data_IF_844892103381
#
_entry.id   IF_844892103381
#
_cell.length_a   1.000
_cell.length_b   1.000
_cell.length_c   1.000
_cell.angle_alpha   90.00
_cell.angle_beta   90.00
_cell.angle_gamma   90.00
#
_symmetry.space_group_name_H-M   'P 1'
#
loop_
_entity.id
_entity.type
_entity.pdbx_description
1 polymer ?
#
# COMPACT_ATOMS: atom_id res chain seq x y z
N UNK A 1 -25.83 -11.88 22.97
CA UNK A 1 -24.97 -11.09 21.68
C UNK A 1 -23.65 -11.58 21.22
N UNK A 2 -23.02 -11.19 22.36
CA UNK A 2 -21.36 -10.86 22.37
C UNK A 2 -21.46 -12.97 22.02
N UNK A 3 -21.50 -13.81 22.67
CA UNK A 3 -21.09 -15.12 22.75
C UNK A 3 -21.39 -15.45 21.45
N UNK A 4 -22.65 -14.71 20.56
CA UNK A 4 -22.86 -16.23 18.86
C UNK A 4 -22.19 -15.15 18.13
N UNK A 5 -21.49 -14.55 18.43
CA UNK A 5 -20.57 -13.11 17.56
C UNK A 5 -18.85 -13.86 17.84
N UNK A 6 -18.65 -14.69 18.47
CA UNK A 6 -17.37 -15.31 19.25
C UNK A 6 -17.12 -16.90 18.29
N UNK A 7 -16.96 -16.81 17.39
CA UNK A 7 -17.40 -17.88 16.79
C UNK A 7 -16.03 -17.61 15.38
N UNK A 8 -15.01 -19.05 14.92
CA UNK A 8 -14.47 -18.53 13.57
C UNK A 8 -15.03 -18.37 12.24
N UNK A 9 -16.51 -19.03 12.08
CA UNK A 9 -17.54 -18.36 11.15
C UNK A 9 -18.34 -17.40 11.45
N UNK A 10 -18.79 -16.89 10.61
CA UNK A 10 -20.14 -16.13 11.10
C UNK A 10 -21.34 -16.70 10.99
N UNK A 11 -22.07 -16.72 12.20
CA UNK A 11 -23.29 -17.04 12.10
C UNK A 11 -24.33 -16.33 11.62
N UNK A 12 -24.68 -16.85 10.61
CA UNK A 12 -25.92 -16.40 9.37
C UNK A 12 -26.80 -16.49 9.68
N UNK A 13 -27.57 -17.53 10.37
CA UNK A 13 -28.46 -17.63 11.53
C UNK A 13 -29.11 -16.39 12.09
N UNK A 14 -28.03 -16.07 13.55
CA UNK A 14 -27.95 -15.44 14.46
C UNK A 14 -28.56 -13.56 12.88
N UNK A 15 -27.32 -13.29 12.24
CA UNK A 15 -27.40 -12.30 11.64
C UNK A 15 -28.70 -12.26 10.83
N UNK A 16 -29.20 -13.09 10.00
CA UNK A 16 -30.80 -12.83 9.52
C UNK A 16 -32.06 -12.66 10.78
N UNK A 17 -31.82 -13.01 11.67
CA UNK A 17 -32.45 -13.25 13.35
C UNK A 17 -32.63 -11.31 13.52
N UNK A 18 -31.63 -10.66 12.88
CA UNK A 18 -30.91 -9.26 13.77
C UNK A 18 -32.32 -7.78 12.77
N UNK A 19 -32.81 -7.04 13.26
CA UNK A 19 -32.54 -5.75 12.64
C UNK A 19 -31.55 -5.25 11.78
N UNK A 20 -32.01 -5.01 10.40
CA UNK A 20 -31.29 -4.69 9.47
C UNK A 20 -30.07 -3.25 10.13
N UNK A 21 -30.66 -2.52 10.85
CA UNK A 21 -29.59 -1.85 11.87
C UNK A 21 -28.53 -2.56 12.34
N UNK A 22 -28.83 -3.87 13.28
CA UNK A 22 -27.63 -4.20 14.15
C UNK A 22 -26.84 -5.13 13.37
N UNK A 23 -27.14 -5.56 12.07
CA UNK A 23 -26.39 -6.35 11.84
C UNK A 23 -24.67 -5.80 11.06
N UNK A 24 -24.67 -4.10 10.43
CA UNK A 24 -23.38 -4.49 10.27
C UNK A 24 -22.68 -4.20 11.82
N UNK A 25 -23.18 -4.20 13.31
CA UNK A 25 -22.14 -4.03 14.61
C UNK A 25 -22.07 -5.29 15.07
N UNK A 26 -23.10 -6.33 14.93
CA UNK A 26 -23.09 -7.97 14.85
C UNK A 26 -21.72 -8.56 13.50
N UNK A 27 -21.50 -7.99 12.71
CA UNK A 27 -20.21 -8.15 11.99
C UNK A 27 -19.00 -7.37 12.14
N UNK A 28 -19.13 -6.97 12.51
CA UNK A 28 -17.82 -5.75 12.99
C UNK A 28 -16.96 -6.26 14.63
N UNK A 29 -18.38 -6.81 15.26
CA UNK A 29 -18.02 -7.59 16.39
C UNK A 29 -17.13 -8.95 16.47
N UNK A 30 -18.12 -9.93 15.40
CA UNK A 30 -16.97 -10.98 15.16
C UNK A 30 -16.24 -10.99 13.83
N UNK A 31 -15.50 -9.57 13.56
CA UNK A 31 -14.19 -9.39 12.23
C UNK A 31 -13.37 -8.73 13.65
N UNK A 32 -13.93 -8.50 14.83
CA UNK A 32 -12.79 -7.99 15.74
C UNK A 32 -12.56 -9.37 16.62
N UNK A 33 -13.47 -9.89 16.90
CA UNK A 33 -13.19 -11.40 17.75
C UNK A 33 -12.03 -12.02 16.52
N UNK A 34 -12.27 -12.13 15.54
CA UNK A 34 -12.01 -12.93 14.74
C UNK A 34 -10.12 -12.46 14.42
N UNK A 35 -10.13 -11.61 14.23
CA UNK A 35 -8.59 -11.01 14.08
C UNK A 35 -7.93 -10.93 15.36
N UNK A 36 -8.20 -10.80 16.40
CA UNK A 36 -7.94 -11.19 18.22
C UNK A 36 -7.32 -12.74 18.05
N UNK A 37 -8.43 -13.66 17.30
CA UNK A 37 -8.32 -15.49 17.69
C UNK A 37 -7.32 -16.29 16.55
N UNK A 38 -7.26 -15.38 15.30
CA UNK A 38 -6.94 -15.86 14.41
C UNK A 38 -5.64 -16.34 14.44
N UNK A 39 -5.14 -15.77 14.64
CA UNK A 39 -3.68 -15.45 14.54
C UNK A 39 -3.24 -16.96 15.90
N UNK A 40 -3.55 -16.98 16.99
CA UNK A 40 -3.78 -18.07 18.23
C UNK A 40 -4.27 -19.39 17.85
N UNK A 41 -5.49 -19.41 17.00
CA UNK A 41 -6.13 -20.40 16.35
C UNK A 41 -5.17 -21.82 16.13
N UNK A 42 -5.89 -22.70 16.77
CA UNK A 42 -4.83 -24.10 16.12
C UNK A 42 -5.11 -24.41 14.34
N UNK A 43 -4.24 -25.02 13.74
CA UNK A 43 -4.26 -25.21 12.35
C UNK A 43 -5.46 -26.20 12.04
N UNK A 44 -5.88 -27.18 13.04
CA UNK A 44 -6.88 -28.13 12.75
C UNK A 44 -8.41 -27.21 12.79
N UNK A 45 -8.27 -26.68 13.36
CA UNK A 45 -9.95 -25.89 13.36
C UNK A 45 -9.96 -24.86 12.83
N UNK A 46 -9.16 -24.22 11.88
CA UNK A 46 -9.02 -23.39 10.90
C UNK A 46 -9.16 -24.24 9.56
N UNK A 47 -8.62 -25.19 9.59
CA UNK A 47 -8.45 -25.93 8.26
C UNK A 47 -9.70 -26.77 8.09
N UNK A 48 -10.64 -26.95 8.99
CA UNK A 48 -12.21 -27.64 8.98
C UNK A 48 -13.24 -26.42 8.55
N UNK A 49 -12.82 -24.98 8.41
CA UNK A 49 -13.86 -24.37 8.48
C UNK A 49 -13.07 -23.05 7.15
N UNK A 50 -11.88 -23.20 6.86
CA UNK A 50 -11.24 -22.49 5.93
C UNK A 50 -12.24 -21.64 4.72
N UNK A 51 -12.97 -22.76 4.18
CA UNK A 51 -13.49 -22.37 2.76
C UNK A 51 -14.74 -21.64 2.85
N UNK A 52 -15.32 -22.17 4.10
CA UNK A 52 -16.20 -21.16 4.70
C UNK A 52 -15.81 -19.73 5.34
N UNK A 53 -14.88 -19.77 6.01
CA UNK A 53 -14.93 -18.47 6.32
C UNK A 53 -14.10 -17.45 4.97
N UNK A 54 -13.73 -18.13 4.19
CA UNK A 54 -13.13 -17.23 3.26
C UNK A 54 -13.99 -17.07 2.23
N UNK A 55 -15.16 -18.07 2.02
CA UNK A 55 -16.38 -17.48 1.47
C UNK A 55 -17.29 -16.09 2.24
N UNK A 56 -17.45 -16.25 3.26
CA UNK A 56 -17.88 -15.44 4.39
C UNK A 56 -17.32 -13.98 4.22
N UNK A 57 -16.14 -14.02 4.67
CA UNK A 57 -15.23 -12.36 4.12
C UNK A 57 -15.31 -12.31 3.24
N UNK A 58 -15.36 -12.98 1.95
CA UNK A 58 -15.35 -12.10 0.76
C UNK A 58 -16.56 -11.69 0.03
N UNK A 59 -17.84 -12.06 0.50
CA UNK A 59 -18.97 -11.88 0.79
C UNK A 59 -19.13 -9.97 1.67
N UNK A 60 -18.67 -10.39 2.93
CA UNK A 60 -18.39 -9.31 3.45
C UNK A 60 -17.83 -8.23 2.73
N UNK A 61 -17.30 -8.39 1.69
CA UNK A 61 -16.18 -7.18 1.14
C UNK A 61 -17.42 -6.23 0.15
N UNK A 62 -18.33 -7.59 -0.65
CA UNK A 62 -19.08 -7.08 -1.36
C UNK A 62 -20.87 -6.44 -0.81
N UNK A 63 -20.60 -6.02 0.15
CA UNK A 63 -21.60 -5.34 1.34
C UNK A 63 -21.72 -4.06 1.46
N UNK A 64 -20.60 -3.87 1.05
CA UNK A 64 -20.37 -1.98 0.79
C UNK A 64 -19.60 -1.82 2.40
N UNK A 65 -18.67 -2.50 2.57
CA UNK A 65 -18.54 -2.32 4.20
C UNK A 65 -17.89 -0.73 4.35
N UNK A 66 -17.84 -0.08 5.58
CA UNK A 66 -17.23 1.13 5.98
C UNK A 66 -15.92 0.57 6.67
N UNK A 67 -14.89 1.69 6.32
CA UNK A 67 -13.38 1.78 7.01
C UNK A 67 -13.39 1.04 7.68
N UNK A 68 -13.71 0.84 9.05
CA UNK A 68 -13.16 0.02 9.83
C UNK A 68 -13.60 -1.67 9.56
N UNK A 69 -14.44 -1.42 8.99
CA UNK A 69 -15.05 -3.08 8.71
C UNK A 69 -14.29 -3.66 7.77
N UNK A 70 -13.97 -2.75 6.37
CA UNK A 70 -13.02 -2.81 5.59
C UNK A 70 -11.38 -3.52 5.89
N UNK A 71 -11.23 -2.85 6.50
CA UNK A 71 -9.81 -3.40 7.29
C UNK A 71 -9.54 -4.16 7.48
N UNK A 72 -10.64 -4.78 9.14
CA UNK A 72 -10.93 -5.88 9.65
C UNK A 72 -10.87 -7.14 8.78
N UNK A 73 -11.74 -6.58 7.26
CA UNK A 73 -11.69 -7.99 6.38
C UNK A 73 -10.34 -8.19 5.90
N UNK A 74 -9.83 -7.28 5.37
CA UNK A 74 -8.49 -6.86 4.95
C UNK A 74 -7.64 -8.10 6.09
N UNK A 75 -7.46 -7.91 7.09
CA UNK A 75 -6.45 -8.16 8.03
C UNK A 75 -6.79 -9.49 7.99
N UNK A 76 -8.14 -10.19 8.62
CA UNK A 76 -8.75 -11.36 8.65
C UNK A 76 -8.22 -12.23 7.46
N UNK A 77 -8.61 -12.37 6.41
CA UNK A 77 -8.07 -12.55 5.52
C UNK A 77 -6.56 -12.89 5.11
N UNK A 78 -5.67 -11.96 5.05
CA UNK A 78 -4.16 -11.87 4.88
C UNK A 78 -3.90 -12.62 6.20
N UNK A 79 -4.30 -13.06 7.22
CA UNK A 79 -4.16 -13.94 8.61
C UNK A 79 -4.38 -15.10 8.34
N UNK A 80 -5.70 -15.58 7.86
CA UNK A 80 -6.18 -16.72 7.57
C UNK A 80 -5.34 -17.39 6.43
N UNK A 81 -4.84 -16.52 5.45
CA UNK A 81 -3.75 -17.52 4.60
C UNK A 81 -2.59 -17.45 4.79
N UNK A 82 -2.10 -17.12 5.96
CA UNK A 82 -0.71 -16.93 6.40
C UNK A 82 -0.71 -18.30 7.65
N UNK A 83 -2.01 -18.62 7.72
CA UNK A 83 -1.64 -19.59 9.70
C UNK A 83 -2.72 -20.79 9.23
N UNK A 84 -3.33 -20.63 7.75
CA UNK A 84 -4.31 -22.09 7.45
C UNK A 84 -3.55 -22.51 5.85
N UNK A 85 -4.32 -22.59 4.98
CA UNK A 85 -4.01 -23.52 3.57
C UNK A 85 -3.76 -22.10 2.94
N UNK A 86 -3.73 -22.63 1.18
CA UNK A 86 -3.81 -21.03 0.59
C UNK A 86 -4.41 -21.53 -0.63
N UNK A 87 -4.91 -22.32 -1.04
CA UNK A 87 -5.23 -23.12 -1.96
C UNK A 87 -6.85 -22.23 -2.27
N UNK A 88 -7.14 -21.20 -1.87
CA UNK A 88 -8.31 -20.44 -2.48
C UNK A 88 -7.65 -19.12 -2.79
N UNK A 89 -5.93 -19.06 -2.42
CA UNK A 89 -5.39 -17.37 -2.02
C UNK A 89 -5.60 -17.04 -3.52
N UNK A 90 -4.96 -17.45 -4.46
CA UNK A 90 -5.03 -17.10 -6.05
C UNK A 90 -6.34 -16.59 -6.75
N UNK A 91 -7.66 -17.73 -6.02
CA UNK A 91 -8.88 -17.46 -6.19
C UNK A 91 -9.31 -15.86 -5.81
N UNK A 92 -8.95 -15.78 -4.36
CA UNK A 92 -9.38 -14.66 -3.76
C UNK A 92 -8.75 -13.09 -4.42
N UNK A 93 -7.66 -13.74 -4.47
CA UNK A 93 -6.86 -12.29 -5.34
C UNK A 93 -7.20 -12.14 -6.73
N UNK A 94 -7.58 -12.83 -7.49
CA UNK A 94 -7.96 -12.49 -8.52
C UNK A 94 -10.04 -11.87 -8.43
N UNK A 95 -10.62 -12.23 -7.81
CA UNK A 95 -11.37 -11.66 -7.50
C UNK A 95 -11.43 -10.50 -7.32
N UNK A 96 -11.10 -9.86 -6.46
CA UNK A 96 -10.01 -9.20 -5.95
C UNK A 96 -10.03 -8.14 -6.86
N UNK A 97 -8.98 -8.40 -8.17
CA UNK A 97 -8.28 -8.16 -9.09
C UNK A 97 -9.84 -7.18 -10.15
N UNK A 98 -10.78 -8.84 -10.28
CA UNK A 98 -12.04 -8.30 -11.05
C UNK A 98 -12.81 -7.69 -11.14
N UNK A 99 -13.11 -7.07 -9.56
CA UNK A 99 -13.59 -6.06 -8.97
C UNK A 99 -13.29 -4.73 -9.60
N UNK A 100 -11.52 -4.57 -9.79
CA UNK A 100 -11.07 -3.34 -9.61
C UNK A 100 -11.24 -2.92 -11.26
N UNK A 101 -11.35 -3.73 -12.37
CA UNK A 101 -11.19 -4.44 -13.34
C UNK A 101 -12.19 -3.79 -13.77
N UNK A 102 -13.93 -3.69 -13.37
CA UNK A 102 -15.09 -3.00 -12.86
C UNK A 102 -14.78 -1.08 -13.11
N UNK A 103 -15.28 -0.57 -14.10
CA UNK A 103 -15.78 0.98 -14.57
C UNK A 103 -16.55 1.72 -13.65
N UNK A 104 -17.17 0.91 -12.98
CA UNK A 104 -18.43 2.01 -12.61
C UNK A 104 -17.83 2.38 -10.96
N UNK A 105 -18.27 3.73 -11.36
CA UNK A 105 -17.72 5.12 -10.42
C UNK A 105 -19.25 5.55 -9.91
N UNK A 106 -20.09 4.30 -9.82
CA UNK A 106 -21.21 4.95 -9.07
C UNK A 106 -20.24 5.17 -7.05
N UNK A 107 -21.13 5.92 -6.87
CA UNK A 107 -20.87 5.96 -4.84
C UNK A 107 -20.85 5.21 -4.59
N UNK A 108 -22.23 4.42 -4.68
CA UNK A 108 -22.82 3.15 -4.09
C UNK A 108 -21.26 1.61 -4.59
N UNK A 109 -20.90 1.90 -5.04
CA UNK A 109 -19.75 0.55 -5.80
C UNK A 109 -18.11 0.66 -5.54
N UNK A 110 -18.19 2.10 -4.89
CA UNK A 110 -16.74 2.80 -4.51
C UNK A 110 -16.38 2.41 -3.29
N UNK A 111 -17.19 1.67 -1.88
CA UNK A 111 -17.10 1.17 -1.34
C UNK A 111 -16.20 -0.43 -1.42
N UNK A 112 -16.73 -1.20 -2.30
CA UNK A 112 -16.88 -2.68 -3.04
C UNK A 112 -15.34 -2.40 -3.26
N UNK A 113 -15.14 -1.58 -4.19
CA UNK A 113 -13.62 -1.51 -4.87
C UNK A 113 -12.31 -0.62 -3.91
N UNK A 114 -12.81 0.15 -2.92
CA UNK A 114 -11.74 0.27 -1.96
C UNK A 114 -11.58 -1.33 -0.69
N UNK A 115 -12.53 -2.07 -0.74
CA UNK A 115 -12.20 -3.02 0.13
C UNK A 115 -11.47 -4.42 -1.16
N UNK A 116 -11.49 -4.44 -2.08
CA UNK A 116 -10.90 -5.10 -2.65
C UNK A 116 -9.25 -4.44 -2.71
N UNK A 117 -9.18 -3.33 -2.83
CA UNK A 117 -7.77 -2.77 -2.90
C UNK A 117 -7.13 -2.93 -1.51
N UNK A 118 -7.90 -2.77 -0.74
CA UNK A 118 -7.11 -2.67 0.60
C UNK A 118 -6.79 -4.73 1.38
N UNK A 119 -7.95 -5.22 0.72
CA UNK A 119 -7.40 -6.85 0.74
C UNK A 119 -6.61 -6.84 -0.01
N UNK A 120 -6.21 -6.89 -0.99
CA UNK A 120 -5.37 -6.98 -2.08
C UNK A 120 -4.10 -6.22 -1.29
N UNK A 121 -3.94 -5.54 -0.64
CA UNK A 121 -2.90 -4.83 -0.09
C UNK A 121 -2.55 -5.60 1.43
N UNK A 122 -3.48 -5.52 2.14
CA UNK A 122 -2.99 -6.74 3.24
C UNK A 122 -2.46 -7.81 3.27
N UNK A 123 -3.38 -9.22 2.06
CA UNK A 123 -2.65 -10.02 1.48
C UNK A 123 -0.94 -9.70 1.12
N UNK A 124 -1.08 -9.00 0.37
CA UNK A 124 0.77 -8.68 0.06
C UNK A 124 1.60 -8.68 0.39
N UNK A 125 1.17 -7.70 1.84
CA UNK A 125 2.31 -7.37 3.26
C UNK A 125 2.59 -7.93 3.88
N UNK A 126 1.14 -9.28 3.91
CA UNK A 126 1.38 -10.16 5.21
C UNK A 126 2.07 -11.39 4.60
N UNK A 127 1.82 -11.97 3.24
CA UNK A 127 2.12 -13.28 2.58
C UNK A 127 3.72 -12.77 1.35
N UNK A 128 3.62 -11.35 1.32
CA UNK A 128 4.73 -11.36 0.03
C UNK A 128 4.90 -11.90 -0.94
N UNK A 129 6.09 -13.24 -0.69
CA UNK A 129 6.35 -13.48 -2.08
C UNK A 129 5.53 -14.92 -2.60
N UNK A 130 4.62 -15.63 -1.67
CA UNK A 130 3.23 -16.46 -1.25
C UNK A 130 2.77 -16.34 -2.26
N UNK A 131 2.31 -14.56 -2.82
CA UNK A 131 1.32 -14.53 -3.78
C UNK A 131 1.76 -14.68 -5.46
N UNK A 132 3.38 -15.23 -5.28
CA UNK A 132 3.97 -15.61 -6.60
C UNK A 132 4.08 -14.41 -7.60
N UNK A 133 4.16 -14.53 -8.61
CA UNK A 133 3.85 -13.80 -9.99
C UNK A 133 2.92 -12.83 -10.24
N UNK A 134 1.61 -13.10 -9.42
CA UNK A 134 -0.13 -12.06 -9.59
C UNK A 134 0.61 -10.98 -9.32
N UNK A 135 1.16 -10.33 -8.64
CA UNK A 135 1.67 -8.89 -8.57
C UNK A 135 2.10 -8.19 -9.56
N UNK A 136 2.46 -8.59 -10.62
CA UNK A 136 2.30 -8.03 -11.88
C UNK A 136 0.76 -7.26 -12.70
N UNK A 137 0.07 -8.41 -13.00
CA UNK A 137 -0.92 -8.42 -13.10
C UNK A 137 -1.90 -7.10 -11.81
N UNK A 138 -1.69 -7.55 -10.86
CA UNK A 138 -2.51 -6.79 -9.87
C UNK A 138 -2.24 -5.14 -9.85
N UNK A 139 -0.28 -5.33 -10.08
CA UNK A 139 0.31 -3.60 -10.31
C UNK A 139 -0.31 -2.90 -11.39
N UNK A 140 -0.91 -3.83 -12.93
CA UNK A 140 -0.92 -3.02 -13.75
C UNK A 140 -2.90 -2.79 -13.76
N UNK A 141 -2.99 -3.31 -13.29
CA UNK A 141 -4.99 -3.52 -12.83
C UNK A 141 -4.66 -2.13 -12.03
N UNK A 142 -3.80 -2.13 -10.57
CA UNK A 142 -3.87 -0.95 -9.81
C UNK A 142 -3.49 0.74 -11.11
N UNK A 143 -2.64 0.55 -11.22
CA UNK A 143 -1.94 1.50 -12.21
C UNK A 143 -2.88 2.30 -12.77
N UNK A 144 -3.90 1.18 -13.77
CA UNK A 144 -4.94 1.59 -14.70
C UNK A 144 -6.15 2.05 -13.84
N UNK A 145 -6.32 1.46 -13.00
CA UNK A 145 -7.54 2.72 -12.13
C UNK A 145 -7.18 3.28 -11.58
N UNK A 146 -5.91 3.65 -10.94
CA UNK A 146 -5.36 4.83 -10.60
C UNK A 146 -5.48 6.16 -11.43
N UNK A 147 -5.67 6.46 -12.44
CA UNK A 147 -5.78 7.08 -13.68
C UNK A 147 -7.35 8.04 -13.51
N UNK A 148 -8.12 7.42 -13.40
CA UNK A 148 -9.44 7.62 -13.28
C UNK A 148 -10.25 7.54 -11.97
N UNK A 149 -9.75 6.94 -10.96
CA UNK A 149 -10.07 7.22 -9.51
C UNK A 149 -10.36 8.48 -9.05
N UNK A 150 -11.20 8.67 -8.21
CA UNK A 150 -11.50 9.54 -7.45
C UNK A 150 -10.82 10.01 -5.72
N UNK A 151 -10.80 10.78 -5.32
CA UNK A 151 -9.52 10.62 -4.08
C UNK A 151 -9.04 9.62 -3.55
N UNK A 152 -10.49 8.99 -2.24
CA UNK A 152 -10.63 7.63 -1.63
C UNK A 152 -9.70 6.65 -2.62
N UNK A 153 -9.91 6.16 -3.21
CA UNK A 153 -9.60 5.21 -4.32
C UNK A 153 -8.25 5.26 -4.66
N UNK A 154 -7.42 6.78 -4.91
CA UNK A 154 -6.42 7.27 -5.14
C UNK A 154 -5.33 7.00 -4.37
N UNK A 155 -5.65 7.58 -3.03
CA UNK A 155 -5.25 7.22 -1.71
C UNK A 155 -4.91 5.47 -1.48
N UNK A 156 -6.04 4.80 -1.66
CA UNK A 156 -5.90 3.38 -1.33
C UNK A 156 -5.31 2.73 -1.93
N UNK A 157 -5.23 2.92 -3.25
CA UNK A 157 -4.60 2.27 -4.49
C UNK A 157 -2.78 2.65 -4.19
N UNK A 158 -2.07 3.81 -3.94
CA UNK A 158 -0.97 3.74 -3.31
C UNK A 158 -0.79 3.43 -2.28
N UNK A 159 -1.51 3.51 -1.12
CA UNK A 159 -1.14 1.91 0.12
C UNK A 159 -1.19 0.92 0.02
N UNK A 160 -1.63 0.57 -1.21
CA UNK A 160 -1.48 -0.76 -1.47
C UNK A 160 -0.69 -1.12 -2.36
N UNK A 161 0.17 -0.22 -3.32
CA UNK A 161 1.18 -0.12 -4.36
C UNK A 161 2.45 -0.03 -3.33
N UNK A 162 2.59 0.74 -2.09
CA UNK A 162 3.32 0.49 -1.10
C UNK A 162 3.37 -0.51 -0.22
N UNK A 163 2.51 -1.90 -0.04
CA UNK A 163 2.38 -2.94 0.90
C UNK A 163 2.35 -4.22 0.20
N UNK A 164 2.20 -3.65 -1.45
CA UNK A 164 2.87 -4.85 -2.54
C UNK A 164 4.45 -4.62 -2.63
N UNK A 165 5.02 -3.53 -2.17
CA UNK A 165 6.76 -3.08 -2.59
C UNK A 165 7.29 -3.67 -1.33
N UNK A 166 6.66 -3.28 -0.11
CA UNK A 166 6.94 -4.17 1.27
C UNK A 166 7.06 -5.75 1.29
N UNK A 167 6.32 -5.99 1.01
CA UNK A 167 5.82 -7.28 0.78
C UNK A 167 6.76 -8.58 -0.54
N UNK A 168 6.63 -7.32 -1.58
CA UNK A 168 7.88 -8.29 -2.27
C UNK A 168 9.12 -7.88 -2.64
N UNK A 169 9.26 -6.56 -1.93
CA UNK A 169 10.78 -6.60 -1.90
C UNK A 169 11.14 -6.23 -3.23
N UNK A 170 12.33 -6.62 -3.43
CA UNK A 170 13.54 -7.28 -4.70
C UNK A 170 12.90 -7.97 -5.73
N UNK A 171 11.91 -9.10 -5.18
CA UNK A 171 11.13 -9.90 -6.00
C UNK A 171 10.36 -8.98 -7.04
N UNK A 172 9.82 -7.86 -6.82
CA UNK A 172 9.37 -6.89 -7.83
C UNK A 172 9.28 -5.79 -8.39
N UNK A 173 10.98 -6.14 -8.64
CA UNK A 173 11.89 -5.14 -9.51
C UNK A 173 11.70 -4.69 -10.84
N UNK A 174 10.83 -5.60 -11.60
CA UNK A 174 10.65 -5.58 -12.99
C UNK A 174 9.32 -4.18 -12.90
N UNK A 175 8.69 -4.30 -12.01
CA UNK A 175 7.08 -3.07 -11.79
C UNK A 175 7.80 -2.26 -10.81
N UNK A 176 8.87 -1.92 -10.37
CA UNK A 176 9.39 -0.73 -9.66
C UNK A 176 9.67 0.59 -10.14
N UNK A 177 9.73 0.69 -11.61
CA UNK A 177 9.73 2.03 -12.05
C UNK A 177 8.42 2.05 -12.66
N UNK A 178 7.68 1.35 -12.83
CA UNK A 178 6.30 1.89 -12.89
C UNK A 178 5.32 2.38 -11.63
N UNK A 179 5.91 1.59 -11.06
CA UNK A 179 5.55 2.34 -9.30
C UNK A 179 5.78 3.56 -8.71
N UNK A 180 6.80 3.86 -9.32
CA UNK A 180 7.80 4.79 -9.39
C UNK A 180 7.38 5.85 -9.90
N UNK A 181 6.82 5.68 -11.58
CA UNK A 181 6.30 6.82 -12.32
C UNK A 181 4.79 7.31 -11.82
N UNK A 182 3.73 6.40 -10.93
CA UNK A 182 2.86 6.82 -10.74
C UNK A 182 2.87 7.54 -9.24
N UNK A 183 3.59 6.90 -8.34
CA UNK A 183 3.83 8.04 -7.10
C UNK A 183 4.11 9.28 -7.12
N UNK A 184 5.18 9.71 -8.73
CA UNK A 184 5.62 10.96 -8.74
C UNK A 184 4.39 12.01 -9.15
N UNK A 185 3.63 11.15 -10.24
CA UNK A 185 2.22 11.88 -10.20
C UNK A 185 1.44 11.74 -8.62
N UNK A 186 1.37 11.30 -8.33
CA UNK A 186 1.05 11.36 -6.68
C UNK A 186 1.08 12.29 -5.78
N UNK A 187 2.95 12.83 -5.68
CA UNK A 187 3.44 13.49 -4.87
C UNK A 187 2.61 15.12 -5.20
N UNK A 188 2.28 15.05 -6.67
CA UNK A 188 1.54 16.98 -6.72
C UNK A 188 -0.18 16.41 -7.16
N UNK A 189 -0.73 15.60 -6.56
CA UNK A 189 -1.86 15.15 -6.40
C UNK A 189 -2.40 16.78 -5.80
N UNK A 190 -3.41 16.81 -6.32
CA UNK A 190 -4.28 17.77 -5.39
C UNK A 190 -4.99 17.53 -4.58
N UNK A 191 -5.28 16.05 -4.32
CA UNK A 191 -5.51 15.93 -2.61
C UNK A 191 -4.32 15.78 -1.55
N UNK A 192 -3.74 16.47 -0.34
CA UNK A 192 -2.63 16.25 0.55
C UNK A 192 -2.76 14.51 1.13
N UNK A 193 -4.36 14.07 1.01
CA UNK A 193 -3.87 12.41 1.70
C UNK A 193 -3.29 12.00 0.50
N UNK A 194 -3.80 12.13 -1.03
CA UNK A 194 -2.71 11.28 -1.53
C UNK A 194 -0.87 11.59 -2.04
N UNK A 195 -1.08 12.45 -1.66
CA UNK A 195 0.24 12.95 -1.93
C UNK A 195 1.05 12.31 -0.54
N UNK A 196 0.47 11.95 0.58
CA UNK A 196 0.73 11.75 1.89
C UNK A 196 1.49 10.37 1.56
N UNK A 197 0.29 9.57 0.69
CA UNK A 197 0.39 7.52 0.49
C UNK A 197 1.54 8.05 -0.39
N UNK A 198 1.61 8.46 -1.46
CA UNK A 198 2.80 8.68 -2.67
C UNK A 198 3.96 8.53 -2.33
N UNK A 199 4.25 9.74 -1.14
CA UNK A 199 5.64 9.75 -0.26
C UNK A 199 5.79 8.72 0.47
N UNK A 200 4.75 8.05 0.97
CA UNK A 200 5.34 6.76 1.63
C UNK A 200 5.15 5.60 0.91
N UNK A 201 4.74 5.45 -0.37
CA UNK A 201 4.82 4.56 -0.94
C UNK A 201 6.03 4.77 -1.71
N UNK A 202 6.93 5.94 -2.03
CA UNK A 202 8.03 6.13 -2.37
C UNK A 202 9.23 5.65 -1.75
N UNK A 203 9.09 6.31 -0.32
CA UNK A 203 10.04 5.89 1.15
C UNK A 203 10.16 4.27 1.07
N UNK A 204 9.12 3.47 1.16
CA UNK A 204 8.88 2.00 1.14
C UNK A 204 9.74 1.21 -0.45
N UNK A 205 9.36 2.08 -1.26
CA UNK A 205 9.78 1.53 -2.89
C UNK A 205 11.22 2.21 -2.66
N UNK A 206 11.75 3.03 -2.01
CA UNK A 206 13.63 3.81 -1.74
C UNK A 206 14.31 1.95 -1.06
N UNK A 207 13.63 1.44 -0.25
CA UNK A 207 14.43 0.29 0.42
C UNK A 207 14.63 -0.49 -0.57
N UNK A 208 14.05 -0.93 -1.52
CA UNK A 208 14.23 -1.95 -2.65
C UNK A 208 14.46 -1.73 -3.99
N UNK A 209 14.90 -0.07 -4.34
CA UNK A 209 15.11 0.19 -5.48
C UNK A 209 15.66 1.20 -5.83
N UNK A 210 17.09 0.62 -5.54
CA UNK A 210 18.74 1.65 -5.69
C UNK A 210 18.57 3.18 -6.23
N UNK A 211 17.51 2.57 -7.92
CA UNK A 211 17.69 4.06 -8.94
C UNK A 211 17.34 5.22 -8.76
N UNK A 212 16.27 4.92 -6.99
CA UNK A 212 15.82 6.43 -6.67
C UNK A 212 17.05 7.45 -5.90
N UNK A 213 17.85 6.67 -5.40
CA UNK A 213 18.89 7.34 -4.92
C UNK A 213 19.92 7.53 -5.65
N UNK A 214 20.44 7.04 -6.34
CA UNK A 214 21.34 7.15 -7.47
C UNK A 214 21.29 7.57 -8.86
N UNK A 215 20.38 7.38 -9.55
CA UNK A 215 19.80 8.35 -11.24
C UNK A 215 18.40 9.38 -10.58
N UNK A 216 17.48 9.19 -9.80
CA UNK A 216 16.36 9.70 -9.80
C UNK A 216 16.57 10.78 -9.02
N UNK A 217 17.67 10.83 -7.92
CA UNK A 217 17.35 11.81 -6.82
C UNK A 217 17.54 13.17 -6.96
N UNK A 218 18.12 13.29 -7.48
CA UNK A 218 18.14 14.93 -8.46
C UNK A 218 16.39 15.49 -8.36
N UNK A 219 15.67 14.02 -9.23
CA UNK A 219 14.90 14.91 -9.62
C UNK A 219 13.18 14.74 -8.42
N UNK A 220 13.51 13.25 -7.46
CA UNK A 220 12.93 13.43 -6.39
C UNK A 220 13.02 14.66 -5.81
N UNK A 221 14.15 15.44 -5.33
CA UNK A 221 14.25 16.22 -4.47
C UNK A 221 13.38 17.11 -5.24
N UNK A 222 13.16 18.00 -6.17
CA UNK A 222 12.92 18.85 -6.98
C UNK A 222 11.43 18.64 -6.44
N UNK A 223 10.92 17.14 -7.16
CA UNK A 223 9.35 17.18 -6.87
C UNK A 223 8.93 16.97 -5.32
N UNK A 224 9.65 17.25 -4.20
CA UNK A 224 9.61 17.09 -2.71
C UNK A 224 9.30 18.61 -2.30
N UNK A 225 10.84 19.35 -2.60
CA UNK A 225 10.38 20.66 -2.43
C UNK A 225 9.09 21.24 -3.04
N UNK A 226 8.70 21.13 -4.37
CA UNK A 226 7.42 21.62 -4.90
C UNK A 226 6.36 21.00 -3.91
N UNK A 227 6.44 19.88 -3.36
CA UNK A 227 5.08 19.43 -2.68
C UNK A 227 5.00 20.14 -1.63
N UNK A 228 6.24 20.08 -1.02
CA UNK A 228 6.16 20.82 0.61
C UNK A 228 5.64 22.00 0.33
N UNK A 229 5.97 22.60 -0.69
CA UNK A 229 5.35 23.91 -0.79
C UNK A 229 4.15 24.41 -1.01
N UNK A 230 3.23 23.24 -1.78
CA UNK A 230 2.10 23.47 -2.33
C UNK A 230 1.25 22.48 -1.51
N UNK A 231 1.98 22.16 -0.18
CA UNK A 231 1.65 21.22 0.49
C UNK A 231 0.78 22.18 1.93
N UNK A 232 -0.56 22.42 2.40
CA UNK A 232 -1.27 22.61 3.09
C UNK A 232 -1.63 21.73 4.48
N UNK A 233 -1.30 20.50 5.03
CA UNK A 233 -1.40 19.80 5.85
C UNK A 233 -0.26 19.57 6.05
N UNK A 234 0.24 19.80 7.37
CA UNK A 234 1.13 19.44 8.45
C UNK A 234 1.52 17.55 8.20
N UNK A 235 0.84 17.13 8.72
CA UNK A 235 1.05 15.37 8.05
C UNK A 235 1.85 15.46 6.58
N UNK A 236 1.57 15.43 5.21
CA UNK A 236 1.73 15.62 4.51
C UNK A 236 3.46 16.43 4.43
N UNK A 237 3.65 17.62 4.36
CA UNK A 237 4.71 18.11 4.91
C UNK A 237 5.44 16.97 5.38
N UNK A 238 5.41 16.70 6.88
CA UNK A 238 6.35 15.53 7.38
C UNK A 238 6.59 14.36 6.60
N UNK A 239 5.41 13.58 5.61
CA UNK A 239 5.87 12.40 5.41
C UNK A 239 6.75 12.92 4.08
N UNK A 240 6.73 13.78 3.53
CA UNK A 240 7.71 14.36 2.50
C UNK A 240 9.16 14.62 2.87
N UNK A 241 9.21 15.32 3.96
CA UNK A 241 10.62 15.81 4.62
C UNK A 241 11.28 14.09 4.88
N UNK A 242 10.51 13.23 5.16
CA UNK A 242 10.57 12.12 5.68
C UNK A 242 11.04 11.25 4.84
N UNK A 243 10.73 11.22 3.30
CA UNK A 243 11.13 10.87 1.93
C UNK A 243 12.29 11.37 1.58
N UNK A 244 12.35 12.72 1.41
CA UNK A 244 13.58 13.69 1.26
C UNK A 244 14.64 13.06 2.38
N UNK A 245 14.59 13.28 3.40
CA UNK A 245 15.77 13.37 4.87
C UNK A 245 16.10 11.76 4.23
N UNK A 246 15.40 10.35 4.27
CA UNK A 246 15.59 9.27 3.91
C UNK A 246 16.46 8.77 2.98
N UNK A 247 16.22 9.63 1.53
CA UNK A 247 16.98 9.16 0.63
C UNK A 247 18.18 9.96 0.03
N UNK A 248 18.42 11.28 1.11
CA UNK A 248 19.71 11.80 1.32
C UNK A 248 21.09 11.07 2.66
N UNK A 249 19.83 10.49 3.63
CA UNK A 249 20.87 9.67 4.56
C UNK A 249 20.86 8.32 3.54
N UNK A 250 20.16 7.86 3.20
CA UNK A 250 20.60 6.15 1.89
C UNK A 250 21.81 7.08 1.17
N UNK A 251 21.88 7.89 0.52
CA UNK A 251 23.24 7.95 -0.30
C UNK A 251 24.40 8.14 0.61
N UNK A 252 24.18 8.72 1.94
CA UNK A 252 25.66 8.75 2.47
C UNK A 252 25.91 7.28 3.65
N UNK A 253 24.80 6.56 3.80
CA UNK A 253 24.91 5.37 4.01
C UNK A 253 24.00 3.77 3.35
N UNK A 254 24.60 4.06 1.92
CA UNK A 254 23.86 3.02 1.28
C UNK A 254 23.89 1.69 1.93
N UNK A 255 22.98 0.49 1.20
CA UNK A 255 23.23 -0.78 1.40
C UNK A 255 24.54 -1.56 0.98
N UNK A 256 24.38 -2.37 1.64
CA UNK A 256 25.99 -3.30 1.52
C UNK A 256 25.91 -3.70 0.24
N UNK A 257 24.57 -4.09 -0.51
CA UNK A 257 24.38 -4.83 -1.99
C UNK A 257 25.21 -3.62 -2.64
N UNK A 258 24.64 -2.49 -2.88
CA UNK A 258 24.75 -1.66 -3.63
C UNK A 258 26.17 -1.07 -3.49
N UNK A 259 27.12 -1.00 -2.16
CA UNK A 259 28.43 -0.98 -1.91
C UNK A 259 29.00 -1.78 -3.03
N UNK A 260 28.65 -3.25 -2.86
CA UNK A 260 29.61 -4.21 -3.84
C UNK A 260 29.34 -4.28 -5.07
N UNK A 261 27.63 -3.61 -5.56
CA UNK A 261 27.70 -3.81 -6.99
C UNK A 261 28.63 -2.22 -7.60
N UNK A 262 28.89 -1.19 -7.00
CA UNK A 262 29.43 -0.22 -7.10
C UNK A 262 31.18 -0.40 -7.31
N UNK A 263 31.82 -1.11 -6.21
CA UNK A 263 32.88 -1.44 -6.36
C UNK A 263 33.17 -2.48 -7.55
N UNK A 264 32.40 -3.79 -7.73
CA UNK A 264 32.35 -4.23 -8.81
C UNK A 264 32.15 -3.64 -10.23
N UNK A 265 32.08 -2.63 -10.47
CA UNK A 265 31.53 -2.00 -11.57
C UNK A 265 30.34 -2.07 -12.37
N UNK A 266 29.73 -2.11 -11.33
CA UNK A 266 27.83 -2.79 -11.52
C UNK A 266 27.41 -1.44 -12.72
N UNK A 267 26.77 -2.17 -13.56
CA UNK A 267 25.90 -0.98 -14.10
C UNK A 267 24.58 -1.24 -13.77
N UNK A 268 23.98 0.18 -13.29
CA UNK A 268 22.38 0.16 -13.04
C UNK A 268 22.05 0.94 -14.46
N UNK A 269 20.46 0.58 -14.19
CA UNK A 269 19.47 0.73 -15.65
C UNK A 269 19.43 2.38 -16.10
N UNK A 270 20.83 3.30 -16.46
CA UNK A 270 21.25 4.30 -16.91
C UNK A 270 22.44 4.48 -17.17
N UNK A 271 23.78 4.02 -15.97
CA UNK A 271 25.20 4.37 -16.33
C UNK A 271 25.52 3.37 -15.38
N UNK A 272 26.90 3.89 -14.83
CA UNK A 272 27.78 3.59 -13.93
C UNK A 272 27.05 3.95 -12.49
N UNK A 273 26.74 2.60 -11.64
CA UNK A 273 26.05 3.28 -10.33
C UNK A 273 27.47 4.02 -9.39
N UNK A 274 26.94 5.33 -9.32
CA UNK A 274 27.53 6.34 -8.15
C UNK A 274 26.74 6.76 -7.33
N UNK A 275 27.78 6.90 -6.13
CA UNK A 275 27.62 7.53 -4.63
C UNK A 275 27.16 9.18 -4.95
N UNK A 276 26.91 9.82 -4.35
CA UNK A 276 26.07 10.63 -4.71
C UNK A 276 26.83 11.70 -3.07
N UNK A 277 28.34 12.51 -3.32
CA UNK A 277 28.78 12.81 -2.32
C UNK A 277 28.10 13.85 -1.47
N UNK A 278 28.95 13.91 -0.12
CA UNK A 278 28.07 14.74 0.88
C UNK A 278 28.02 16.05 0.68
N UNK A 279 29.00 16.97 -0.25
CA UNK A 279 28.94 18.24 -0.96
C UNK A 279 27.73 18.14 -1.81
N UNK A 280 27.51 17.33 -2.77
CA UNK A 280 26.37 17.16 -3.83
C UNK A 280 24.85 17.17 -3.12
N UNK A 281 25.10 16.48 -2.17
CA UNK A 281 23.50 15.99 -1.23
C UNK A 281 23.11 17.33 -0.40
N UNK A 282 24.32 18.22 0.27
CA UNK A 282 24.11 19.36 0.50
C UNK A 282 23.58 20.51 -0.11
N UNK A 283 24.27 20.26 -1.35
CA UNK A 283 23.59 21.10 -2.46
C UNK A 283 22.57 21.09 -2.96
N UNK A 284 21.91 19.72 -3.19
CA UNK A 284 20.26 19.22 -3.12
C UNK A 284 19.89 20.01 -2.03
N UNK A 285 20.28 19.42 -0.81
CA UNK A 285 19.22 20.50 0.31
C UNK A 285 19.42 22.36 0.36
N UNK A 286 20.56 22.78 -0.13
CA UNK A 286 20.94 24.37 -0.17
C UNK A 286 19.51 24.72 -1.17
N UNK A 287 19.97 23.85 -2.44
CA UNK A 287 18.89 24.51 -3.56
C UNK A 287 17.38 24.64 -3.09
N UNK A 288 16.67 23.40 -2.31
CA UNK A 288 15.40 23.60 -2.11
C UNK A 288 15.31 24.66 -1.05
N UNK A 289 16.09 24.84 0.12
CA UNK A 289 15.78 25.72 1.10
C UNK A 289 16.45 27.34 0.60
N UNK A 290 17.07 27.67 -0.66
CA UNK A 290 16.92 29.02 -0.97
C UNK A 290 16.18 28.74 -2.43
N UNK A 291 15.93 28.09 -2.79
CA UNK A 291 15.72 28.27 -4.47
C UNK A 291 14.14 27.69 -3.89
N UNK A 292 13.40 27.56 -2.65
CA UNK A 292 12.01 27.04 -3.28
C UNK A 292 11.49 28.05 -3.83
N UNK A 293 10.45 26.69 -4.46
CA UNK A 293 10.01 27.21 -5.77
C UNK A 293 9.25 28.53 -5.56
N UNK A 294 9.94 29.81 -5.89
CA UNK A 294 9.67 31.22 -5.27
C UNK A 294 9.39 31.69 -3.94
N UNK A 295 10.71 31.57 -3.36
CA UNK A 295 10.75 31.71 -1.97
C UNK A 295 10.21 31.18 -0.70
N UNK A 296 10.98 30.71 -0.19
CA UNK A 296 11.06 30.61 1.53
C UNK A 296 11.11 31.97 2.45
N UNK A 297 11.71 32.64 1.71
CA UNK A 297 13.00 34.00 2.29
C UNK A 297 12.46 35.12 1.80
N UNK A 298 11.26 35.51 0.77
CA UNK A 298 10.74 36.53 -0.14
C UNK A 298 9.60 37.36 1.13
N UNK A 299 9.63 37.37 2.29
CA UNK A 299 8.71 37.76 3.24
C UNK A 299 9.39 37.84 4.57
N UNK A 300 10.09 39.13 4.25
CA UNK A 300 10.89 40.27 4.83
C UNK A 300 10.76 41.60 4.35
#
# INVERSE_FOLDING_TARGET
MMELSHSLTLNEEALQQLPAAKRPIFVFEWLRFLNKVLGAANKSDIKGCQQKLVSQLVSQMAECPGPPTRQLVAHALATLFSVGDTYLLFETSNKCNDVLKNKDDSPSYLPTRLASVTCIGAMYEKLGRMMGRSYEDTVQILLKTLRNAESQLRIQIMITLEKITAGMGTAAANVHKDVYKAAKVGLTDRAMPVRRAAAMCLLELSKHAPFLYTSELENLCQLCYRSLESSSSYDTRCSIAKLLGSLLATTQNPPKEVLRAIQSGGKGGGGTLRLVSLEEALGLLSTGFLRGGNSFLKGT
#
